data_IF_350250873916
#
_entry.id   IF_350250873916
#
_cell.length_a   1.000
_cell.length_b   1.000
_cell.length_c   1.000
_cell.angle_alpha   90.00
_cell.angle_beta   90.00
_cell.angle_gamma   90.00
#
_symmetry.space_group_name_H-M   'P 1'
#
loop_
_entity.id
_entity.type
_entity.pdbx_description
1 polymer ?
#
# COMPACT_ATOMS: atom_id res chain seq x y z
N UNK A 1 -20.50 29.38 -25.83
CA UNK A 1 -19.59 29.88 -24.87
C UNK A 1 -18.83 28.86 -24.53
N UNK A 2 -17.76 28.27 -24.53
CA UNK A 2 -16.82 27.00 -24.51
C UNK A 2 -16.11 27.12 -23.52
N UNK A 3 -16.04 26.32 -22.38
CA UNK A 3 -15.94 26.17 -20.60
C UNK A 3 -14.14 25.47 -21.35
N UNK A 4 -13.30 25.69 -21.21
CA UNK A 4 -11.98 25.20 -20.93
C UNK A 4 -11.88 24.08 -20.35
N UNK A 5 -12.09 22.52 -20.71
CA UNK A 5 -11.77 21.70 -19.90
C UNK A 5 -10.28 21.76 -19.18
N UNK A 6 -9.91 22.25 -18.25
CA UNK A 6 -9.23 21.93 -16.84
C UNK A 6 -8.64 20.74 -16.70
N UNK A 7 -7.63 20.02 -17.79
CA UNK A 7 -6.76 18.84 -17.60
C UNK A 7 -6.00 19.50 -16.31
N UNK A 8 -5.93 18.59 -15.24
CA UNK A 8 -5.25 19.00 -14.08
C UNK A 8 -3.92 17.83 -14.28
N UNK A 9 -3.18 18.07 -15.26
CA UNK A 9 -1.65 18.45 -15.45
C UNK A 9 -0.60 18.63 -14.61
N UNK A 10 -1.45 19.45 -13.34
CA UNK A 10 -0.55 20.10 -12.74
C UNK A 10 0.25 19.33 -11.63
N UNK A 11 1.44 19.31 -12.21
CA UNK A 11 2.66 18.94 -11.05
C UNK A 11 2.47 20.01 -10.21
N UNK A 12 2.00 19.84 -8.89
CA UNK A 12 2.07 21.06 -8.03
C UNK A 12 3.37 21.85 -8.46
N UNK A 13 3.66 22.94 -8.14
CA UNK A 13 5.07 23.39 -7.76
C UNK A 13 5.60 23.45 -6.62
N UNK A 14 6.73 22.19 -7.01
CA UNK A 14 7.29 22.08 -5.67
C UNK A 14 7.97 23.07 -4.98
N UNK A 15 7.22 22.79 -3.48
CA UNK A 15 7.65 23.46 -2.45
C UNK A 15 8.89 23.96 -2.30
N UNK A 16 10.12 24.87 -1.61
CA UNK A 16 11.08 24.86 -1.59
C UNK A 16 11.12 23.70 -0.36
N UNK A 17 11.70 22.67 -0.07
CA UNK A 17 12.33 21.91 1.02
C UNK A 17 13.76 22.55 1.40
N UNK A 18 14.29 22.09 2.35
CA UNK A 18 15.45 22.57 3.10
C UNK A 18 16.65 20.75 2.64
N UNK A 19 15.58 19.69 1.61
CA UNK A 19 16.13 18.72 1.25
C UNK A 19 16.56 18.65 -0.63
N UNK A 20 16.04 20.02 -1.11
CA UNK A 20 15.97 20.06 -2.31
C UNK A 20 14.55 21.04 -3.40
N UNK A 21 15.22 20.79 -4.67
CA UNK A 21 13.83 21.02 -5.93
C UNK A 21 13.16 19.94 -6.23
N UNK A 22 13.32 18.68 -5.50
CA UNK A 22 12.02 17.68 -5.82
C UNK A 22 11.18 17.73 -5.53
N UNK A 23 10.12 17.18 -5.73
CA UNK A 23 8.55 16.98 -5.14
C UNK A 23 8.78 16.10 -3.85
N UNK A 24 7.96 16.49 -2.75
CA UNK A 24 7.43 16.31 -1.59
C UNK A 24 7.60 14.56 -1.30
N UNK A 25 8.35 13.70 -1.56
CA UNK A 25 7.89 12.20 -1.58
C UNK A 25 8.72 12.38 0.44
N UNK A 26 7.39 11.81 0.79
CA UNK A 26 7.80 11.09 2.28
C UNK A 26 8.93 9.64 1.92
N UNK A 27 9.73 9.87 2.68
CA UNK A 27 11.25 8.46 2.36
C UNK A 27 10.15 7.24 2.95
N UNK A 28 10.15 6.49 2.19
CA UNK A 28 9.17 5.22 2.91
C UNK A 28 10.46 4.50 2.88
N UNK A 29 10.34 4.12 4.21
CA UNK A 29 11.30 2.88 4.46
C UNK A 29 10.76 1.21 4.39
N UNK A 30 10.13 0.81 3.78
CA UNK A 30 9.38 -0.08 3.37
C UNK A 30 7.74 -0.06 3.23
N UNK A 31 6.98 -1.18 3.31
CA UNK A 31 5.91 -1.46 2.58
C UNK A 31 5.24 -2.57 3.64
N UNK A 32 3.87 -2.25 4.66
CA UNK A 32 3.54 -3.08 5.05
C UNK A 32 2.10 -3.05 4.63
N UNK A 33 1.58 -4.24 4.02
CA UNK A 33 0.51 -4.61 3.54
C UNK A 33 -0.64 -5.30 4.29
N UNK A 34 -1.77 -4.77 4.23
CA UNK A 34 -3.36 -5.37 4.39
C UNK A 34 -3.22 -6.87 3.86
N UNK A 35 -3.17 -7.86 4.33
CA UNK A 35 -3.95 -9.21 3.90
C UNK A 35 -2.76 -9.46 3.10
N UNK A 36 -2.86 -10.79 2.04
CA UNK A 36 -2.03 -11.50 1.37
C UNK A 36 -2.05 -11.69 -0.26
N UNK A 37 -1.12 -11.90 -0.34
CA UNK A 37 -1.34 -12.82 -2.18
C UNK A 37 -1.60 -14.08 -1.97
N UNK A 38 -2.38 -14.72 -3.05
CA UNK A 38 -2.68 -16.49 -3.08
C UNK A 38 -2.65 -16.50 -5.07
N UNK A 39 -2.23 -17.56 -4.64
CA UNK A 39 -2.33 -18.49 -6.33
C UNK A 39 -4.01 -17.86 -7.03
N UNK A 40 -3.88 -17.47 -8.14
CA UNK A 40 -5.18 -17.83 -8.84
C UNK A 40 -5.35 -19.15 -9.25
N UNK A 41 -6.61 -19.56 -9.54
CA UNK A 41 -7.20 -21.23 -9.47
C UNK A 41 -6.02 -22.05 -10.85
N UNK A 42 -6.06 -20.97 -11.60
CA UNK A 42 -5.17 -21.60 -12.65
C UNK A 42 -4.06 -21.68 -11.89
N UNK A 43 -3.04 -21.27 -11.44
CA UNK A 43 -1.46 -21.05 -11.26
C UNK A 43 -1.45 -21.89 -10.22
N UNK A 44 -2.80 -22.32 -9.44
CA UNK A 44 -2.52 -23.63 -8.50
C UNK A 44 -2.72 -24.70 -8.95
N UNK A 45 -3.43 -24.68 -10.34
CA UNK A 45 -3.09 -26.12 -10.99
C UNK A 45 -1.58 -26.43 -11.92
N UNK A 46 -1.01 -25.46 -11.75
CA UNK A 46 0.01 -25.40 -12.36
C UNK A 46 1.35 -26.08 -11.39
N UNK A 47 1.87 -27.17 -11.24
CA UNK A 47 2.85 -27.61 -10.07
C UNK A 47 4.18 -26.77 -10.05
N UNK A 48 4.79 -26.68 -11.00
CA UNK A 48 5.90 -25.20 -10.95
C UNK A 48 5.35 -23.76 -9.94
N UNK A 49 4.03 -23.62 -10.34
CA UNK A 49 3.58 -21.98 -10.09
C UNK A 49 3.86 -22.48 -8.65
N UNK A 50 2.72 -23.74 -8.01
CA UNK A 50 2.71 -23.96 -6.63
C UNK A 50 3.94 -24.47 -5.95
N UNK A 51 5.06 -24.92 -6.65
CA UNK A 51 6.41 -25.06 -5.88
C UNK A 51 6.71 -24.07 -5.60
N UNK A 52 7.07 -22.51 -7.04
CA UNK A 52 7.72 -21.73 -6.46
C UNK A 52 7.25 -20.71 -5.48
N UNK A 53 5.82 -20.56 -5.08
CA UNK A 53 4.95 -19.77 -4.51
C UNK A 53 5.11 -20.34 -2.87
N UNK A 54 4.70 -21.50 -3.01
CA UNK A 54 5.46 -22.38 -0.90
C UNK A 54 6.67 -21.99 -0.99
N UNK A 55 7.74 -22.61 -1.23
CA UNK A 55 9.14 -21.92 -1.54
C UNK A 55 8.79 -20.68 -1.24
N UNK A 56 8.22 -19.47 -2.01
CA UNK A 56 8.84 -18.64 -1.82
C UNK A 56 8.33 -17.69 -0.49
N UNK A 57 7.21 -18.60 0.03
CA UNK A 57 6.04 -18.38 1.09
C UNK A 57 6.81 -18.69 2.62
N UNK A 58 7.37 -19.44 2.29
CA UNK A 58 8.22 -20.47 3.41
C UNK A 58 10.01 -19.36 3.63
N UNK A 59 10.26 -19.28 2.59
CA UNK A 59 11.52 -17.96 2.57
C UNK A 59 10.70 -16.64 3.24
N UNK A 60 9.51 -16.64 3.12
CA UNK A 60 9.26 -15.40 3.69
C UNK A 60 9.85 -13.78 2.47
N UNK A 61 9.15 -14.44 1.37
CA UNK A 61 9.87 -13.66 0.10
C UNK A 61 8.88 -12.81 0.02
N UNK A 62 9.04 -11.13 -0.57
CA UNK A 62 7.96 -10.42 -1.00
C UNK A 62 7.27 -11.25 -2.34
N UNK A 63 5.99 -11.00 -2.41
CA UNK A 63 4.66 -11.36 -3.18
C UNK A 63 4.95 -10.56 -4.51
N UNK A 64 5.72 -9.73 -4.51
CA UNK A 64 6.38 -8.82 -5.80
C UNK A 64 7.68 -10.17 -5.90
N UNK A 65 8.24 -10.49 -5.75
CA UNK A 65 9.62 -11.58 -6.06
C UNK A 65 9.17 -12.72 -6.19
N UNK A 66 7.85 -13.24 -5.34
CA UNK A 66 6.99 -14.41 -5.46
C UNK A 66 6.61 -14.47 -6.96
N UNK A 67 5.68 -13.13 -7.13
CA UNK A 67 5.27 -12.85 -8.55
C UNK A 67 6.10 -12.98 -9.65
N UNK A 68 7.35 -12.23 -9.72
CA UNK A 68 8.15 -12.21 -10.65
C UNK A 68 8.44 -13.61 -11.09
N UNK A 69 9.05 -14.32 -10.05
CA UNK A 69 9.75 -15.85 -10.08
C UNK A 69 8.86 -16.62 -11.06
N UNK A 70 7.39 -16.45 -10.13
CA UNK A 70 6.02 -17.41 -10.97
C UNK A 70 6.09 -16.89 -12.53
N UNK A 71 6.23 -15.79 -13.18
CA UNK A 71 5.96 -15.25 -13.95
C UNK A 71 7.17 -15.39 -15.09
N UNK A 72 8.40 -15.67 -14.80
CA UNK A 72 9.50 -16.01 -15.37
C UNK A 72 9.82 -17.60 -15.23
N UNK A 73 9.23 -18.22 -14.60
CA UNK A 73 8.89 -19.63 -14.57
C UNK A 73 8.16 -20.38 -15.86
N UNK A 74 7.04 -19.67 -15.80
CA UNK A 74 5.72 -19.83 -16.36
C UNK A 74 5.30 -18.76 -17.17
N UNK A 75 5.41 -17.96 -18.33
CA UNK A 75 4.67 -17.27 -18.93
C UNK A 75 3.81 -16.76 -19.06
N UNK A 76 3.09 -18.06 -19.62
CA UNK A 76 1.62 -18.57 -19.94
C UNK A 76 0.55 -17.95 -18.80
N UNK A 77 1.23 -17.94 -17.18
CA UNK A 77 0.30 -17.38 -16.61
C UNK A 77 0.59 -16.01 -16.51
N UNK A 78 -0.41 -14.93 -16.97
CA UNK A 78 -0.49 -13.13 -16.96
C UNK A 78 -0.34 -12.68 -15.65
N UNK A 79 -1.25 -13.71 -14.79
CA UNK A 79 -1.74 -12.93 -13.19
C UNK A 79 -1.29 -14.22 -12.62
N UNK A 80 -0.27 -14.43 -11.94
CA UNK A 80 -0.43 -15.37 -10.72
C UNK A 80 -1.09 -15.38 -9.60
N UNK A 81 -0.47 -14.09 -9.26
CA UNK A 81 -1.27 -13.94 -7.84
C UNK A 81 -2.13 -12.91 -7.93
N UNK A 82 -2.95 -13.11 -6.47
CA UNK A 82 -4.30 -12.22 -6.52
C UNK A 82 -4.54 -11.58 -4.76
N UNK A 83 -5.10 -10.79 -4.61
CA UNK A 83 -5.32 -10.42 -3.33
C UNK A 83 -6.14 -10.84 -2.83
N UNK A 84 -5.74 -11.29 -1.13
CA UNK A 84 -6.93 -11.87 -0.51
C UNK A 84 -6.61 -11.29 1.26
N UNK A 85 -8.02 -11.15 1.40
CA UNK A 85 -7.97 -10.21 2.71
C UNK A 85 -7.85 -11.45 3.95
N UNK A 86 -7.33 -11.40 5.07
CA UNK A 86 -6.92 -11.65 6.28
C UNK A 86 -6.99 -10.48 7.29
N UNK A 87 -7.25 -10.80 8.32
CA UNK A 87 -7.06 -10.00 9.12
C UNK A 87 -5.42 -9.78 10.15
N UNK A 88 -4.82 -9.71 9.04
CA UNK A 88 -3.24 -9.80 9.59
C UNK A 88 -2.48 -8.62 8.62
N UNK A 89 -1.68 -8.09 8.85
CA UNK A 89 -0.60 -7.13 7.81
C UNK A 89 0.50 -8.26 7.68
N UNK A 90 0.68 -8.26 6.15
CA UNK A 90 2.22 -8.62 6.10
C UNK A 90 3.22 -7.82 6.13
N UNK A 91 3.85 -8.14 7.15
CA UNK A 91 5.82 -7.76 7.17
C UNK A 91 6.20 -8.66 6.47
N UNK A 92 7.52 -8.75 5.43
CA UNK A 92 7.87 -9.59 4.41
C UNK A 92 9.82 -8.94 4.80
N UNK A 93 10.71 -9.14 4.52
CA UNK A 93 12.36 -8.26 4.89
C UNK A 93 12.22 -7.87 4.10
N UNK A 94 11.90 -8.13 2.20
CA UNK A 94 11.97 -7.93 1.10
C UNK A 94 11.67 -6.60 0.43
N UNK A 95 10.02 -6.20 1.78
CA UNK A 95 9.13 -5.49 1.48
C UNK A 95 10.45 -3.64 2.43
N UNK A 96 11.32 -3.67 2.51
CA UNK A 96 12.24 -2.81 3.59
C UNK A 96 13.40 -2.45 3.10
N UNK A 97 14.34 -1.78 2.75
CA UNK A 97 15.71 -1.38 2.48
C UNK A 97 15.91 -2.17 2.97
N UNK A 98 15.81 -2.20 4.75
CA UNK A 98 16.97 -3.05 5.68
C UNK A 98 15.81 -3.99 6.10
N UNK A 99 16.05 -5.44 5.86
CA UNK A 99 15.37 -6.53 6.26
C UNK A 99 15.44 -7.14 7.91
N UNK A 100 16.41 -6.43 8.68
CA UNK A 100 15.67 -6.33 10.26
C UNK A 100 14.85 -5.50 10.78
N UNK A 101 14.30 -4.68 9.68
CA UNK A 101 13.12 -4.00 10.56
C UNK A 101 12.10 -4.58 10.42
N UNK A 102 12.00 -5.68 9.02
CA UNK A 102 10.25 -6.58 9.09
C UNK A 102 10.58 -7.40 10.92
N UNK A 103 11.76 -8.01 10.68
CA UNK A 103 11.82 -8.96 12.43
C UNK A 103 11.59 -8.14 13.22
N UNK A 104 12.36 -6.32 13.56
CA UNK A 104 11.76 -5.90 14.76
C UNK A 104 10.42 -5.62 15.03
N UNK A 105 9.51 -5.45 13.82
CA UNK A 105 8.50 -5.15 13.72
C UNK A 105 7.53 -5.99 14.54
N UNK A 106 7.78 -7.69 14.02
CA UNK A 106 7.61 -8.16 14.38
C UNK A 106 7.55 -9.08 15.73
N UNK A 107 9.09 -8.69 16.19
CA UNK A 107 8.94 -8.68 17.30
C UNK A 107 8.73 -8.07 18.69
N UNK A 108 8.22 -6.37 18.26
CA UNK A 108 7.71 -5.70 19.15
C UNK A 108 6.07 -5.67 19.25
N UNK A 109 5.37 -6.27 18.02
CA UNK A 109 3.72 -6.13 17.78
C UNK A 109 3.14 -7.26 17.68
N UNK A 110 4.40 -8.40 17.21
CA UNK A 110 3.65 -9.37 16.65
C UNK A 110 2.99 -10.42 17.45
N UNK A 111 1.82 -10.62 17.45
CA UNK A 111 0.99 -11.67 18.36
C UNK A 111 0.57 -12.73 17.73
N UNK A 112 0.81 -13.72 18.86
CA UNK A 112 0.18 -15.19 18.51
C UNK A 112 -1.34 -15.59 18.86
N UNK A 113 -2.23 -15.67 18.23
CA UNK A 113 -3.93 -16.25 18.24
C UNK A 113 -3.89 -17.42 19.07
N UNK A 114 -3.37 -18.28 19.03
CA UNK A 114 -3.54 -19.44 18.87
C UNK A 114 -2.94 -20.47 18.52
N UNK A 115 -2.42 -20.23 17.28
CA UNK A 115 -2.36 -20.72 16.22
C UNK A 115 -0.48 -21.04 15.57
N UNK A 116 0.17 -20.78 16.60
CA UNK A 116 1.48 -21.17 16.56
C UNK A 116 2.23 -19.98 15.35
N UNK A 117 1.80 -19.21 15.22
CA UNK A 117 2.04 -17.86 14.14
C UNK A 117 2.02 -16.56 14.53
N UNK A 118 3.32 -15.93 15.13
CA UNK A 118 3.03 -14.62 14.66
C UNK A 118 2.81 -13.92 13.80
N UNK A 119 1.72 -13.42 14.02
CA UNK A 119 1.28 -12.19 12.86
C UNK A 119 0.79 -10.79 13.27
N UNK A 120 1.24 -10.15 12.63
CA UNK A 120 1.06 -8.56 12.76
C UNK A 120 -0.38 -8.67 12.49
N UNK A 121 -1.63 -7.88 13.77
CA UNK A 121 -2.77 -7.46 13.62
C UNK A 121 -2.75 -6.07 13.61
N UNK A 122 -1.71 -5.51 14.93
CA UNK A 122 -2.03 -4.46 14.86
C UNK A 122 -0.24 -3.49 15.16
N UNK A 123 -0.29 -2.14 15.22
CA UNK A 123 0.69 -1.78 15.50
C UNK A 123 0.83 -0.15 15.64
N UNK A 124 1.54 0.42 16.22
CA UNK A 124 1.64 2.01 16.68
C UNK A 124 1.65 2.95 15.59
N UNK A 125 1.00 3.88 15.07
CA UNK A 125 1.65 5.46 14.29
C UNK A 125 2.04 5.84 14.29
N UNK A 126 2.87 6.43 14.72
CA UNK A 126 3.37 7.64 14.93
C UNK A 126 3.81 8.66 14.06
N UNK A 127 2.71 10.19 14.02
CA UNK A 127 2.51 10.66 12.87
C UNK A 127 2.99 12.22 13.67
N UNK A 128 3.99 12.80 12.71
CA UNK A 128 5.02 13.17 12.32
C UNK A 128 5.15 15.29 13.31
N UNK A 129 3.32 15.10 13.62
CA UNK A 129 3.06 16.16 13.95
C UNK A 129 1.86 15.53 14.98
N UNK A 130 1.06 16.73 16.49
CA UNK A 130 0.44 16.28 17.31
C UNK A 130 -0.69 16.93 16.98
N UNK A 131 -1.04 17.56 15.65
CA UNK A 131 -2.13 17.81 14.94
C UNK A 131 -2.64 17.00 13.86
N UNK A 132 -3.72 16.54 13.97
CA UNK A 132 -4.26 15.24 13.28
C UNK A 132 -4.67 15.97 11.63
N UNK A 133 -4.71 17.04 11.83
CA UNK A 133 -5.07 18.34 10.64
C UNK A 133 -4.05 17.97 9.71
N UNK A 134 -2.66 18.20 10.58
CA UNK A 134 -1.46 18.28 9.46
C UNK A 134 -0.62 17.03 8.86
N UNK A 135 -1.69 15.95 8.96
CA UNK A 135 -0.98 14.56 8.50
C UNK A 135 -2.34 13.48 8.03
N UNK A 136 -3.40 13.58 7.93
CA UNK A 136 -4.53 13.32 7.26
C UNK A 136 -4.89 14.24 6.53
N UNK A 137 -5.51 13.53 5.54
CA UNK A 137 -5.66 14.78 4.54
C UNK A 137 -7.09 15.47 4.38
N UNK A 138 -7.33 16.19 4.23
CA UNK A 138 -8.59 17.08 4.83
C UNK A 138 -9.94 16.74 3.76
N UNK A 139 -9.39 16.01 2.79
CA UNK A 139 -10.53 15.73 1.75
C UNK A 139 -10.75 14.26 2.15
N UNK A 140 -12.01 14.29 2.18
CA UNK A 140 -12.75 13.01 2.63
C UNK A 140 -12.97 12.45 1.08
N UNK A 141 -12.29 12.01 -0.02
CA UNK A 141 -12.87 11.37 -1.00
C UNK A 141 -13.79 10.21 -1.34
N UNK A 142 -14.68 10.21 -2.22
CA UNK A 142 -15.47 9.19 -2.52
C UNK A 142 -14.93 9.09 -3.98
N UNK A 143 -14.03 7.85 -4.58
CA UNK A 143 -13.57 7.90 -5.80
C UNK A 143 -14.68 6.95 -6.77
N UNK A 144 -15.21 7.52 -7.87
CA UNK A 144 -15.85 6.28 -8.71
C UNK A 144 -15.02 5.71 -9.70
N UNK A 145 -15.11 4.81 -10.66
CA UNK A 145 -14.07 4.07 -11.60
C UNK A 145 -13.45 5.05 -12.22
N UNK A 146 -13.45 6.03 -12.64
CA UNK A 146 -11.68 6.73 -13.04
C UNK A 146 -11.81 7.45 -12.89
N UNK A 147 -13.22 8.55 -12.13
CA UNK A 147 -12.47 9.58 -11.09
C UNK A 147 -13.29 10.16 -10.19
N UNK A 148 -13.13 11.25 -9.77
CA UNK A 148 -13.80 11.98 -7.90
C UNK A 148 -14.83 12.02 -7.98
N UNK A 149 -15.59 11.22 -7.52
CA UNK A 149 -17.05 11.76 -7.55
C UNK A 149 -17.59 12.89 -6.49
N UNK A 150 -17.21 12.43 -5.33
CA UNK A 150 -17.47 13.40 -4.19
C UNK A 150 -16.34 14.01 -3.48
N UNK A 151 -16.45 15.20 -2.96
CA UNK A 151 -15.30 15.30 -2.09
C UNK A 151 -15.68 16.78 -0.93
N UNK A 152 -15.09 16.37 0.30
CA UNK A 152 -15.20 17.12 1.31
C UNK A 152 -14.12 18.53 1.10
N UNK A 153 -14.31 19.62 1.42
CA UNK A 153 -13.54 20.71 0.84
C UNK A 153 -14.07 21.77 1.96
N UNK A 154 -13.21 22.20 2.69
CA UNK A 154 -13.32 23.50 3.59
C UNK A 154 -13.38 24.84 2.95
N UNK A 155 -14.51 25.42 3.56
CA UNK A 155 -14.09 26.90 3.34
C UNK A 155 -13.26 27.76 3.65
N UNK A 156 -13.00 28.93 2.87
CA UNK A 156 -11.57 29.59 2.76
C UNK A 156 -11.21 29.94 4.44
N UNK A 157 -12.59 30.29 5.44
CA UNK A 157 -12.39 30.20 7.23
C UNK A 157 -11.94 29.03 7.58
N UNK A 158 -12.01 28.04 7.17
CA UNK A 158 -11.81 26.44 7.53
C UNK A 158 -13.04 26.54 8.21
N UNK A 159 -13.87 27.07 8.69
CA UNK A 159 -15.19 26.30 9.54
C UNK A 159 -16.10 25.71 9.70
N UNK A 160 -16.47 25.91 7.74
CA UNK A 160 -17.74 25.86 7.39
C UNK A 160 -16.77 24.02 6.57
N UNK A 161 -17.66 22.91 6.31
CA UNK A 161 -17.10 21.72 4.97
C UNK A 161 -18.44 22.03 4.17
N UNK A 162 -18.22 22.16 2.85
CA UNK A 162 -19.20 21.55 2.01
C UNK A 162 -18.44 20.28 1.43
N UNK A 163 -19.39 19.29 1.17
CA UNK A 163 -19.68 18.43 -0.16
C UNK A 163 -20.02 19.19 -1.07
N UNK A 164 -18.50 18.71 -2.40
CA UNK A 164 -18.44 19.14 -3.21
C UNK A 164 -18.71 17.98 -3.82
N UNK A 165 -19.52 17.98 -5.52
CA UNK A 165 -19.50 17.09 -6.68
C UNK A 165 -19.60 17.33 -8.00
N UNK A 166 -18.98 17.01 -8.81
CA UNK A 166 -19.29 17.50 -10.17
C UNK A 166 -20.22 16.63 -10.37
#
# INVERSE_FOLDING_TARGET
MTNPVVTINGARPALPTLLGQGPVRIPAGGKIRAGIKVLTKKAAEHPKAKEIYERGVAANHSFEAIERAISEAVPELKTPLIPKNVPWFTVRPDDFPNSEIAREILTAYGEDRGDGTKRLYRFPVVFPADMWQAVMPHELVAWGANEKKFWSEYAPDGRVRYCKCY
#
